data_IF_244227205738
#
_entry.id   IF_244227205738
#
_cell.length_a   1.000
_cell.length_b   1.000
_cell.length_c   1.000
_cell.angle_alpha   90.00
_cell.angle_beta   90.00
_cell.angle_gamma   90.00
#
_symmetry.space_group_name_H-M   'P 1'
#
loop_
_entity.id
_entity.type
_entity.pdbx_description
1 polymer ?
#
# COMPACT_ATOMS: atom_id res chain seq x y z
N UNK A 1 -14.35 -25.84 -4.26
CA UNK A 1 -13.70 -25.04 -2.81
C UNK A 1 -13.83 -23.62 -3.29
N UNK A 2 -14.79 -22.09 -2.61
CA UNK A 2 -14.83 -21.44 -3.31
C UNK A 2 -14.30 -20.47 -3.14
N UNK A 3 -12.81 -20.13 -4.27
CA UNK A 3 -12.03 -19.18 -4.30
C UNK A 3 -12.80 -17.97 -4.48
N UNK A 4 -14.18 -17.86 -5.05
CA UNK A 4 -14.77 -16.77 -5.63
C UNK A 4 -15.12 -15.77 -4.72
N UNK A 5 -15.63 -16.47 -3.32
CA UNK A 5 -16.02 -15.74 -1.72
C UNK A 5 -14.83 -14.60 -1.58
N UNK A 6 -13.68 -15.05 -0.76
CA UNK A 6 -12.63 -14.64 -0.44
C UNK A 6 -12.17 -13.16 -1.72
N UNK A 7 -12.36 -13.83 -2.77
CA UNK A 7 -11.67 -12.65 -4.02
C UNK A 7 -12.76 -11.33 -3.87
N UNK A 8 -14.18 -11.47 -4.09
CA UNK A 8 -15.14 -10.92 -3.56
C UNK A 8 -15.31 -9.91 -2.31
N UNK A 9 -14.92 -10.55 -1.32
CA UNK A 9 -15.01 -9.81 -0.15
C UNK A 9 -13.84 -8.95 0.23
N UNK A 10 -12.78 -9.64 -0.65
CA UNK A 10 -11.13 -8.56 -0.32
C UNK A 10 -11.97 -7.30 -1.42
N UNK A 11 -11.74 -7.32 -2.22
CA UNK A 11 -12.14 -6.20 -4.09
C UNK A 11 -13.42 -5.73 -2.97
N UNK A 12 -14.25 -5.99 -2.32
CA UNK A 12 -15.42 -5.63 -1.14
C UNK A 12 -14.58 -4.51 -0.41
N UNK A 13 -13.83 -4.95 0.34
CA UNK A 13 -12.91 -4.63 1.31
C UNK A 13 -12.09 -3.23 0.59
N UNK A 14 -11.56 -3.32 -0.27
CA UNK A 14 -9.97 -2.34 -1.14
C UNK A 14 -11.43 -1.11 -1.29
N UNK A 15 -12.43 -1.18 -2.37
CA UNK A 15 -13.38 0.16 -2.41
C UNK A 15 -13.92 0.55 -1.06
N UNK A 16 -13.94 -0.16 -0.37
CA UNK A 16 -14.60 1.05 1.02
C UNK A 16 -13.04 1.69 1.37
N UNK A 17 -12.06 1.28 1.41
CA UNK A 17 -10.73 2.37 1.60
C UNK A 17 -11.17 4.00 1.26
N UNK A 18 -11.65 4.12 -0.44
CA UNK A 18 -11.80 5.00 -0.89
C UNK A 18 -13.44 5.58 -0.97
N UNK A 19 -14.01 5.44 -0.12
CA UNK A 19 -15.38 5.51 0.13
C UNK A 19 -15.65 7.07 1.05
N UNK A 20 -16.84 7.98 0.33
CA UNK A 20 -16.90 9.04 0.57
C UNK A 20 -16.93 9.06 2.46
N UNK A 21 -17.57 8.43 3.10
CA UNK A 21 -17.52 8.36 4.71
C UNK A 21 -16.61 8.01 5.11
N UNK A 22 -15.97 8.72 5.59
CA UNK A 22 -14.94 8.59 7.25
C UNK A 22 -15.12 7.32 7.84
N UNK A 23 -16.10 6.97 8.47
CA UNK A 23 -16.22 5.85 9.34
C UNK A 23 -15.92 4.56 8.30
N UNK A 24 -16.65 4.48 7.10
CA UNK A 24 -16.40 3.31 6.41
C UNK A 24 -15.34 2.88 5.79
N UNK A 25 -14.30 4.14 5.81
CA UNK A 25 -12.94 3.85 5.58
C UNK A 25 -12.35 3.33 6.31
N UNK A 26 -12.16 4.23 7.48
CA UNK A 26 -11.56 3.55 8.75
C UNK A 26 -11.74 1.72 9.22
N UNK A 27 -13.20 1.67 8.99
CA UNK A 27 -13.54 0.01 9.39
C UNK A 27 -13.04 -0.46 8.50
N UNK A 28 -12.91 0.07 7.30
CA UNK A 28 -12.39 -1.25 6.15
C UNK A 28 -10.54 -0.95 6.37
N UNK A 29 -9.58 0.10 6.91
CA UNK A 29 -8.28 0.24 7.55
C UNK A 29 -8.30 -0.83 8.04
N UNK A 30 -8.97 -0.95 9.52
CA UNK A 30 -8.93 -1.52 10.82
C UNK A 30 -8.76 -3.31 10.26
N UNK A 31 -9.90 -3.43 9.33
CA UNK A 31 -10.37 -4.71 8.70
C UNK A 31 -9.11 -5.14 7.64
N UNK A 32 -8.28 -4.11 6.94
CA UNK A 32 -7.14 -4.63 6.45
C UNK A 32 -5.86 -4.95 7.46
N UNK A 33 -5.66 -3.97 8.02
CA UNK A 33 -4.95 -3.79 9.00
C UNK A 33 -4.95 -5.74 9.91
N UNK A 34 -6.04 -5.99 10.42
CA UNK A 34 -6.47 -7.45 11.41
C UNK A 34 -6.09 -8.59 10.45
N UNK A 35 -6.47 -7.95 8.98
CA UNK A 35 -6.15 -9.24 8.02
C UNK A 35 -4.71 -9.61 7.86
N UNK A 36 -3.76 -8.31 7.64
CA UNK A 36 -2.46 -8.41 7.58
C UNK A 36 -2.10 -8.83 8.59
N UNK A 37 -1.94 -8.65 9.59
CA UNK A 37 -1.58 -9.03 10.99
C UNK A 37 -1.40 -10.00 11.43
N UNK A 38 -2.97 -10.77 11.04
CA UNK A 38 -3.45 -12.25 11.69
C UNK A 38 -3.01 -12.85 10.37
N UNK A 39 -2.15 -12.47 8.99
CA UNK A 39 -1.96 -13.68 7.67
C UNK A 39 -2.83 -14.38 7.19
N UNK A 40 -4.37 -13.80 7.39
CA UNK A 40 -5.55 -14.04 6.75
C UNK A 40 -5.33 -14.33 5.46
N UNK A 41 -4.64 -13.21 4.22
CA UNK A 41 -4.51 -12.92 3.14
C UNK A 41 -2.69 -12.95 2.95
N UNK A 42 -2.60 -13.98 2.25
CA UNK A 42 -1.27 -14.47 1.59
C UNK A 42 -0.21 -13.05 1.07
N UNK A 43 0.61 -13.07 0.83
CA UNK A 43 1.52 -11.69 0.32
C UNK A 43 1.15 -12.00 -1.41
N UNK A 44 0.87 -13.31 -1.95
CA UNK A 44 0.93 -13.46 -3.22
C UNK A 44 -0.34 -12.76 -3.47
N UNK A 45 -1.50 -13.28 -2.30
CA UNK A 45 -2.89 -12.71 -2.87
C UNK A 45 -2.83 -11.35 -2.81
N UNK A 46 -2.36 -10.60 -1.79
CA UNK A 46 -2.20 -9.16 -2.06
C UNK A 46 -1.58 -8.58 -2.89
N UNK A 47 -0.81 -9.07 -4.05
CA UNK A 47 0.18 -8.99 -5.42
C UNK A 47 -0.93 -8.65 -6.55
N UNK A 48 -1.80 -9.42 -6.21
CA UNK A 48 -2.55 -9.55 -8.18
C UNK A 48 -3.85 -8.39 -7.75
N UNK A 49 -3.62 -7.56 -6.43
CA UNK A 49 -4.69 -6.56 -5.79
C UNK A 49 -4.26 -5.12 -6.36
N UNK A 50 -3.88 -4.73 -7.86
CA UNK A 50 -2.69 -3.15 -7.62
C UNK A 50 -3.95 -2.48 -7.24
N UNK A 51 -5.35 -2.27 -7.55
CA UNK A 51 -5.71 -1.04 -6.58
C UNK A 51 -5.91 -0.98 -5.46
N UNK A 52 -5.18 -2.02 -4.64
CA UNK A 52 -5.23 -2.02 -2.87
C UNK A 52 -4.39 -0.50 -2.96
N UNK A 53 -2.80 -0.75 -3.82
CA UNK A 53 -1.79 0.28 -3.63
C UNK A 53 -2.47 1.59 -4.08
N UNK A 54 -2.65 1.24 -5.15
CA UNK A 54 -3.87 2.72 -5.33
C UNK A 54 -4.74 3.81 -4.56
N UNK A 55 -5.50 2.49 -3.80
CA UNK A 55 -5.94 3.34 -2.14
C UNK A 55 -5.32 3.50 -0.81
N UNK A 56 -4.28 2.98 -1.06
CA UNK A 56 -3.43 2.97 0.19
C UNK A 56 -2.64 4.72 0.14
N UNK A 57 -2.43 5.09 -1.24
CA UNK A 57 -2.08 6.50 -2.13
C UNK A 57 -3.62 7.37 -1.70
N UNK A 58 -4.25 7.10 -2.29
CA UNK A 58 -5.33 8.01 -2.19
C UNK A 58 -5.86 7.93 -1.19
N UNK A 59 -5.74 7.41 -0.17
CA UNK A 59 -6.04 7.98 1.94
C UNK A 59 -5.61 9.19 1.97
N UNK A 60 -4.30 9.88 1.61
CA UNK A 60 -3.83 10.91 1.73
C UNK A 60 -4.54 11.90 1.24
N UNK A 61 -5.33 11.70 -0.36
CA UNK A 61 -5.61 12.62 -0.26
C UNK A 61 -7.31 13.51 -0.20
N UNK A 62 -7.58 12.28 0.60
CA UNK A 62 -9.07 12.96 1.76
C UNK A 62 -7.96 14.24 2.74
N UNK A 63 -9.79 15.21 2.90
CA UNK A 63 -8.92 16.13 3.98
C UNK A 63 -8.80 15.77 5.14
N UNK A 64 -7.54 16.08 5.92
CA UNK A 64 -7.27 16.03 7.00
C UNK A 64 -7.31 14.03 7.31
N UNK A 65 -6.45 13.30 6.92
CA UNK A 65 -7.39 12.04 6.48
C UNK A 65 -6.22 11.48 8.14
N UNK A 66 -7.27 10.47 8.71
CA UNK A 66 -7.04 10.50 9.81
C UNK A 66 -6.13 9.03 9.50
N UNK A 67 -5.15 8.47 10.73
CA UNK A 67 -4.35 6.97 10.91
C UNK A 67 -3.40 7.27 9.44
N UNK A 68 -3.18 8.32 9.36
CA UNK A 68 -1.66 8.08 8.44
C UNK A 68 -0.60 7.36 8.70
N UNK A 69 -0.19 7.28 9.84
CA UNK A 69 0.83 6.56 10.63
C UNK A 69 0.35 4.50 10.25
N UNK A 70 -0.47 4.52 10.29
CA UNK A 70 -1.27 2.71 10.00
C UNK A 70 -0.98 2.75 8.78
N UNK A 71 -1.43 3.93 7.75
CA UNK A 71 -1.57 3.71 6.26
C UNK A 71 0.04 3.48 6.06
N UNK A 72 0.86 4.39 6.52
CA UNK A 72 2.28 4.41 6.07
C UNK A 72 3.13 2.86 6.28
N UNK A 73 2.57 2.61 7.83
CA UNK A 73 2.79 1.25 8.38
C UNK A 73 2.74 0.43 7.09
N UNK A 74 0.97 0.17 6.77
CA UNK A 74 0.97 -0.99 5.87
C UNK A 74 1.97 -0.75 4.56
N UNK A 75 2.05 0.71 3.87
CA UNK A 75 2.68 0.53 2.81
C UNK A 75 4.16 -0.10 3.19
N UNK A 76 5.05 0.37 4.09
CA UNK A 76 6.18 0.14 4.38
C UNK A 76 6.30 -1.62 4.81
N UNK A 77 5.70 -2.30 5.03
CA UNK A 77 5.23 -3.81 5.31
C UNK A 77 5.18 -4.49 3.76
N UNK A 78 4.55 -3.63 2.82
CA UNK A 78 4.38 -4.46 1.61
C UNK A 78 5.86 -3.72 0.93
N UNK A 79 6.07 -2.47 0.95
CA UNK A 79 7.17 -1.75 -0.02
C UNK A 79 8.69 -2.88 0.47
N UNK A 80 8.76 -3.55 1.27
CA UNK A 80 9.37 -4.77 1.42
C UNK A 80 9.77 -5.72 0.99
N UNK A 81 8.40 -6.31 0.24
CA UNK A 81 8.53 -7.33 -1.40
C UNK A 81 9.18 -7.09 -2.20
N UNK A 82 9.87 -6.78 -3.44
CA UNK A 82 9.96 -6.77 -4.45
C UNK A 82 8.59 -6.41 -5.26
N UNK A 83 7.86 -7.08 -5.68
CA UNK A 83 7.26 -7.04 -6.73
C UNK A 83 6.01 -6.09 -5.81
N UNK A 84 5.96 -5.96 -4.66
CA UNK A 84 4.87 -5.18 -4.31
C UNK A 84 5.70 -3.64 -4.60
N UNK A 85 6.76 -3.22 -4.37
CA UNK A 85 7.81 -2.41 -4.35
C UNK A 85 7.82 -1.61 -5.53
N UNK A 86 7.75 -2.92 -7.07
CA UNK A 86 7.47 -2.37 -7.95
C UNK A 86 6.28 -2.13 -8.60
N UNK A 87 5.10 -2.96 -8.05
CA UNK A 87 3.67 -2.05 -8.20
C UNK A 87 3.71 -0.90 -7.61
N UNK A 88 3.76 -0.68 -6.21
CA UNK A 88 4.38 1.12 -5.65
C UNK A 88 4.92 1.66 -7.07
N UNK A 89 6.12 1.87 -7.33
CA UNK A 89 6.66 2.07 -8.68
C UNK A 89 6.23 2.65 -9.80
N UNK A 90 5.61 1.27 -9.99
CA UNK A 90 4.80 1.92 -11.70
C UNK A 90 3.43 2.71 -11.32
N UNK A 91 3.30 2.75 -10.06
CA UNK A 91 2.09 3.78 -10.06
C UNK A 91 1.87 5.15 -9.76
N UNK A 92 3.40 5.32 -9.87
CA UNK A 92 4.24 7.08 -8.97
C UNK A 92 4.25 6.95 -7.58
N UNK A 93 4.27 6.27 -6.99
CA UNK A 93 4.37 6.13 -5.30
C UNK A 93 5.68 6.99 -4.95
N UNK A 94 6.60 7.48 -5.99
CA UNK A 94 7.97 8.10 -5.50
C UNK A 94 7.54 9.65 -5.62
N UNK A 95 6.81 9.66 -6.92
CA UNK A 95 6.12 11.35 -7.26
C UNK A 95 5.55 11.57 -6.00
N UNK A 96 4.48 10.86 -5.84
CA UNK A 96 3.70 11.24 -4.68
C UNK A 96 4.05 11.35 -3.33
N UNK A 97 5.33 10.41 -3.13
CA UNK A 97 5.46 10.64 -1.57
C UNK A 97 6.56 11.55 -1.22
N UNK A 98 6.92 12.14 -2.71
CA UNK A 98 7.80 13.74 -2.54
C UNK A 98 7.12 14.65 -2.36
N UNK A 99 6.05 14.56 -2.87
CA UNK A 99 4.69 15.30 -2.97
C UNK A 99 4.40 15.54 -1.42
N UNK A 100 3.98 14.32 -0.43
CA UNK A 100 3.11 14.33 0.62
C UNK A 100 4.25 15.13 1.75
N UNK A 101 5.68 15.07 1.42
CA UNK A 101 5.79 15.65 2.78
C UNK A 101 6.11 17.04 3.38
N UNK A 102 5.36 18.12 2.11
CA UNK A 102 5.04 19.22 2.98
C UNK A 102 3.86 19.37 4.40
N UNK A 103 3.86 17.88 4.57
CA UNK A 103 2.60 18.06 5.56
C UNK A 103 3.10 16.55 6.86
N UNK A 104 4.27 15.95 6.95
CA UNK A 104 4.58 15.78 7.68
C UNK A 104 5.33 15.76 8.62
N UNK A 105 5.06 14.99 10.01
CA UNK A 105 5.74 14.95 11.63
C UNK A 105 6.71 14.02 11.01
N UNK A 106 8.62 14.78 11.54
CA UNK A 106 9.73 13.78 11.51
C UNK A 106 9.33 12.28 11.74
N UNK A 107 8.35 11.86 12.69
CA UNK A 107 8.71 10.45 12.75
C UNK A 107 7.59 9.45 11.42
N UNK A 108 6.88 10.48 10.70
CA UNK A 108 5.90 10.22 9.86
C UNK A 108 7.06 9.86 8.08
N UNK A 109 7.74 11.06 8.18
CA UNK A 109 8.88 11.47 7.15
C UNK A 109 10.19 9.95 7.16
N UNK A 110 10.28 9.75 8.32
CA UNK A 110 11.50 8.79 8.38
C UNK A 110 10.36 7.51 7.88
N UNK A 111 9.49 7.04 8.15
CA UNK A 111 8.68 5.94 7.52
C UNK A 111 8.56 5.73 5.97
N UNK A 112 8.10 7.73 5.50
CA UNK A 112 7.93 7.51 3.96
C UNK A 112 9.56 7.80 3.32
N UNK A 113 10.93 7.64 3.90
CA UNK A 113 12.37 7.58 3.40
C UNK A 113 12.55 5.86 3.30
N UNK A 114 12.05 5.43 4.39
CA UNK A 114 12.22 4.15 4.34
C UNK A 114 11.48 3.46 2.96
N UNK A 115 10.17 3.60 3.04
CA UNK A 115 9.15 3.21 1.46
C UNK A 115 9.98 3.68 0.79
N UNK A 116 10.76 4.70 0.01
CA UNK A 116 11.64 5.06 -0.96
C UNK A 116 12.65 4.60 -0.91
N UNK A 117 13.35 4.13 0.14
CA UNK A 117 14.69 4.12 -0.31
C UNK A 117 14.34 2.03 -0.73
N UNK A 118 13.32 1.54 0.60
CA UNK A 118 12.56 -0.02 -0.43
C UNK A 118 12.36 0.21 -1.97
N UNK A 119 11.38 0.79 -2.74
CA UNK A 119 11.16 1.06 -3.83
C UNK A 119 12.37 1.36 -4.43
N UNK A 120 12.81 2.14 -4.45
CA UNK A 120 14.22 2.55 -5.31
C UNK A 120 15.00 1.35 -5.14
N UNK A 121 15.29 0.84 -4.03
CA UNK A 121 16.57 0.00 -4.18
C UNK A 121 16.22 -1.41 -4.19
N UNK A 122 14.95 -1.85 -4.84
CA UNK A 122 14.53 -2.72 -5.37
C UNK A 122 14.65 -2.65 -7.14
N UNK A 123 14.29 -1.46 -7.51
CA UNK A 123 13.97 -1.05 -8.77
C UNK A 123 15.14 -1.42 -9.56
N UNK A 124 16.69 -1.18 -8.64
CA UNK A 124 17.70 -1.01 -9.42
C UNK A 124 18.04 -3.13 -9.98
N UNK A 125 17.63 -3.73 -9.33
CA UNK A 125 17.98 -5.49 -9.47
C UNK A 125 17.21 -6.04 -10.29
N UNK A 126 15.50 -5.32 -10.55
CA UNK A 126 15.64 -6.10 -11.89
C UNK A 126 15.77 -5.64 -13.10
N UNK A 127 16.11 -4.88 -13.13
CA UNK A 127 17.14 -4.00 -14.60
C UNK A 127 18.21 -4.87 -14.84
N UNK A 128 18.92 -5.92 -13.84
CA UNK A 128 20.04 -6.09 -14.06
C UNK A 128 19.73 -7.75 -14.74
N UNK A 129 18.33 -8.27 -14.26
CA UNK A 129 18.51 -9.59 -14.42
C UNK A 129 17.85 -9.77 -16.32
N UNK A 130 17.14 -8.72 -16.68
CA UNK A 130 17.11 -8.62 -17.90
C UNK A 130 17.50 -8.28 -19.19
N UNK A 131 18.95 -8.31 -18.70
CA UNK A 131 20.21 -7.74 -19.49
C UNK A 131 21.13 -9.51 -19.54
N UNK A 132 20.48 -10.40 -19.29
CA UNK A 132 21.03 -11.84 -19.51
C UNK A 132 20.29 -12.86 -20.00
N UNK A 133 19.52 -12.62 -20.88
CA UNK A 133 18.72 -13.77 -21.31
C UNK A 133 18.64 -13.76 -23.23
#
# INVERSE_FOLDING_TARGET
MPEDDFDKSFSTLISKLGHPVEEIRLRALESLQAKLDLKLVSDIDILQYKYLYIKLLEWFNFPSPPKRDVVLDIILKLSKNESAAYNLHSIGAVEFFNALRIDLTPELERRVDEILENILSKHFVTQSVSNIS
#
